data_IF_357378795634
#
_entry.id   IF_357378795634
#
_cell.length_a   1.000
_cell.length_b   1.000
_cell.length_c   1.000
_cell.angle_alpha   90.00
_cell.angle_beta   90.00
_cell.angle_gamma   90.00
#
_symmetry.space_group_name_H-M   'P 1'
#
loop_
_entity.id
_entity.type
_entity.pdbx_description
1 polymer ?
#
# COMPACT_ATOMS: atom_id res chain seq x y z
N UNK A 1 -11.31 -7.15 12.29
CA UNK A 1 -10.85 -6.05 11.24
C UNK A 1 -10.06 -4.67 12.42
N UNK A 2 -9.16 -4.40 11.32
CA UNK A 2 -8.08 -4.11 12.53
C UNK A 2 -7.34 -2.57 11.62
N UNK A 3 -7.07 -1.36 12.33
CA UNK A 3 -6.08 -0.46 11.31
C UNK A 3 -4.46 -0.45 11.56
N UNK A 4 -3.85 0.02 10.78
CA UNK A 4 -2.77 -0.22 10.72
C UNK A 4 -2.06 1.47 11.50
N UNK A 5 -1.78 1.69 12.46
CA UNK A 5 -1.41 2.47 13.33
C UNK A 5 -0.10 3.13 12.99
N UNK A 6 0.33 4.20 12.82
CA UNK A 6 2.16 4.87 12.54
C UNK A 6 3.47 4.32 13.55
N UNK A 7 4.07 4.01 12.69
CA UNK A 7 4.98 3.79 12.96
C UNK A 7 4.95 1.74 12.67
N UNK A 8 3.49 0.88 12.31
CA UNK A 8 3.51 0.13 12.19
C UNK A 8 4.09 -0.30 10.63
N UNK A 9 4.59 -1.43 10.84
CA UNK A 9 5.07 -2.33 9.60
C UNK A 9 3.99 -3.92 9.26
N UNK A 10 3.52 -3.98 8.28
CA UNK A 10 3.04 -5.17 7.64
C UNK A 10 4.01 -5.76 6.41
N UNK A 11 4.54 -7.08 6.02
CA UNK A 11 5.34 -7.27 5.70
C UNK A 11 4.86 -8.72 4.34
N UNK A 12 4.66 -8.54 3.45
CA UNK A 12 4.17 -10.25 3.14
C UNK A 12 4.43 -10.53 1.35
N UNK A 13 4.88 -11.51 1.57
CA UNK A 13 5.24 -12.43 0.08
C UNK A 13 3.67 -12.17 -1.18
N UNK A 14 2.80 -12.39 -0.73
CA UNK A 14 1.38 -11.58 -1.14
C UNK A 14 1.04 -10.92 -1.51
N UNK A 15 -0.65 -10.71 -1.23
CA UNK A 15 -1.07 -9.25 -0.99
C UNK A 15 -1.55 -9.35 0.43
N UNK A 16 -1.77 -7.53 0.23
CA UNK A 16 -2.22 -7.27 1.51
C UNK A 16 -3.43 -6.86 1.27
N UNK A 17 -4.15 -6.76 2.71
CA UNK A 17 -5.65 -6.28 2.50
C UNK A 17 -5.75 -5.66 3.98
N UNK A 18 -5.98 -4.53 4.02
CA UNK A 18 -6.80 -3.56 5.21
C UNK A 18 -7.70 -2.96 4.98
N UNK A 19 -8.84 -3.63 5.68
CA UNK A 19 -9.98 -3.21 6.11
C UNK A 19 -10.19 -2.34 7.11
N UNK A 20 -9.62 -0.89 7.21
CA UNK A 20 -9.22 0.12 8.10
C UNK A 20 -8.11 0.66 7.69
N UNK A 21 -7.62 1.93 7.96
CA UNK A 21 -7.13 2.94 7.99
C UNK A 21 -5.47 2.64 8.12
N UNK A 22 -5.07 2.56 7.13
CA UNK A 22 -3.46 1.97 6.22
C UNK A 22 -2.73 3.19 7.05
N UNK A 23 -2.22 4.03 8.49
CA UNK A 23 -1.29 4.60 8.51
C UNK A 23 0.32 4.39 8.91
N UNK A 24 0.37 3.10 8.57
CA UNK A 24 2.02 2.54 8.62
C UNK A 24 2.09 2.41 7.77
N UNK A 25 3.76 0.91 7.62
CA UNK A 25 3.82 0.84 6.41
C UNK A 25 3.31 -0.77 6.03
N UNK A 26 3.09 -0.40 4.53
CA UNK A 26 2.56 -2.02 3.85
C UNK A 26 3.62 -2.34 3.03
N UNK A 27 4.66 -3.59 2.98
CA UNK A 27 5.50 -4.07 2.11
C UNK A 27 4.76 -5.13 1.58
N UNK A 28 4.48 -5.30 0.30
CA UNK A 28 3.53 -6.40 -0.26
C UNK A 28 4.71 -6.97 -1.32
N UNK A 29 4.68 -8.42 -1.56
CA UNK A 29 5.53 -8.95 -2.82
C UNK A 29 7.23 -8.85 -2.32
N UNK A 30 7.46 -9.20 -0.72
CA UNK A 30 8.82 -8.96 -0.32
C UNK A 30 9.74 -9.79 -0.78
N UNK A 31 9.50 -10.94 -1.47
CA UNK A 31 10.41 -11.99 -2.02
C UNK A 31 10.31 -11.58 -3.82
N UNK A 32 10.32 -10.33 -4.25
CA UNK A 32 9.76 -10.39 -5.77
C UNK A 32 9.15 -10.16 -6.64
N UNK A 33 7.78 -10.30 -6.16
CA UNK A 33 6.65 -10.56 -6.00
C UNK A 33 5.61 -9.81 -7.12
N UNK A 34 5.98 -9.18 -8.13
CA UNK A 34 5.29 -8.13 -8.91
C UNK A 34 4.11 -7.94 -9.21
N UNK A 35 3.40 -9.25 -9.07
CA UNK A 35 1.48 -9.53 -8.83
C UNK A 35 1.17 -9.46 -7.87
N UNK A 36 1.94 -8.78 -6.52
CA UNK A 36 1.13 -8.51 -5.37
C UNK A 36 0.03 -7.50 -5.23
N UNK A 37 -0.70 -7.07 -4.45
CA UNK A 37 -1.63 -6.09 -4.39
C UNK A 37 -1.67 -5.86 -3.35
N UNK A 38 -1.95 -4.39 -2.82
CA UNK A 38 -2.43 -3.89 -2.05
C UNK A 38 -3.53 -3.16 -1.76
N UNK A 39 -4.45 -3.52 -0.99
CA UNK A 39 -5.81 -2.60 -0.66
C UNK A 39 -6.22 -2.32 0.58
N UNK A 40 -6.40 -1.36 0.77
CA UNK A 40 -6.82 -0.46 1.81
C UNK A 40 -8.11 0.39 1.74
N UNK A 41 -9.12 0.56 2.86
CA UNK A 41 -9.97 1.33 2.71
C UNK A 41 -9.89 3.06 3.06
N UNK A 42 -9.17 2.97 3.74
CA UNK A 42 -8.59 4.75 3.80
C UNK A 42 -7.12 4.49 3.80
N UNK A 43 -6.58 5.01 2.65
CA UNK A 43 -4.78 5.52 2.60
C UNK A 43 -4.61 6.40 3.02
N UNK A 44 -3.70 6.18 4.42
CA UNK A 44 -2.68 7.16 5.19
C UNK A 44 -1.45 6.59 5.16
N UNK A 45 -0.98 6.26 4.01
CA UNK A 45 0.19 5.48 4.60
C UNK A 45 1.14 6.16 4.69
N UNK A 46 2.43 5.72 5.70
CA UNK A 46 3.75 5.83 5.36
C UNK A 46 4.52 5.68 4.15
N UNK A 47 4.52 4.32 4.13
CA UNK A 47 5.06 3.75 2.71
C UNK A 47 4.15 2.80 2.37
N UNK A 48 4.09 2.77 1.57
CA UNK A 48 3.64 1.56 0.59
C UNK A 48 4.91 1.02 -0.58
N UNK A 49 4.89 -0.42 -0.40
CA UNK A 49 6.01 -1.21 -1.50
C UNK A 49 5.46 -2.60 -2.69
N UNK A 50 4.99 -2.38 -3.26
CA UNK A 50 5.19 -3.74 -3.93
C UNK A 50 6.59 -4.23 -4.92
N UNK A 51 7.31 -5.80 -4.63
CA UNK A 51 8.06 -6.02 -4.93
C UNK A 51 9.28 -4.94 -4.66
N UNK A 52 9.62 -4.15 -3.96
CA UNK A 52 11.05 -2.91 -3.85
C UNK A 52 10.51 -1.77 -4.62
N UNK A 53 9.77 -1.98 -5.08
CA UNK A 53 9.12 -0.71 -5.63
C UNK A 53 8.51 -0.20 -4.50
N UNK A 54 8.40 1.48 -3.91
CA UNK A 54 8.05 1.89 -2.93
C UNK A 54 7.69 3.71 -3.15
N UNK A 55 6.75 3.72 -2.66
CA UNK A 55 6.25 5.41 -2.66
C UNK A 55 6.05 5.29 -1.34
N UNK A 56 6.85 7.07 -0.56
CA UNK A 56 6.54 7.44 0.80
C UNK A 56 5.20 8.20 0.43
N UNK A 57 4.84 8.78 1.58
CA UNK A 57 3.38 9.52 2.18
C UNK A 57 3.46 10.72 1.31
N UNK A 58 5.10 11.47 0.73
CA UNK A 58 4.97 12.76 0.10
C UNK A 58 4.92 12.63 -1.44
N UNK A 59 4.83 11.46 -1.97
CA UNK A 59 4.32 10.86 -2.98
C UNK A 59 2.96 9.97 -3.26
N UNK A 60 2.44 10.28 -2.16
CA UNK A 60 1.32 9.62 -2.44
C UNK A 60 0.03 10.85 -2.89
N UNK A 61 -0.59 11.08 -3.64
CA UNK A 61 -1.04 12.06 -4.40
C UNK A 61 -2.36 12.21 -3.08
N UNK A 62 -2.49 13.69 -2.86
CA UNK A 62 -3.42 13.98 -2.23
C UNK A 62 -5.20 13.78 -2.28
N UNK A 63 -5.18 13.74 -3.52
CA UNK A 63 -6.89 13.11 -3.70
C UNK A 63 -7.02 11.81 -3.86
N UNK A 64 -6.19 10.85 -3.35
CA UNK A 64 -6.12 9.43 -2.95
C UNK A 64 -6.02 9.28 -1.70
N UNK A 65 -5.83 10.42 -0.49
CA UNK A 65 -5.91 10.26 0.80
C UNK A 65 -7.27 9.91 1.58
N UNK A 66 -6.82 9.33 2.40
CA UNK A 66 -8.21 8.62 2.87
C UNK A 66 -9.55 8.22 2.20
N UNK A 67 -9.24 7.35 0.88
CA UNK A 67 -9.64 6.88 -0.06
C UNK A 67 -9.77 5.08 -0.05
N UNK A 68 -10.66 5.02 -0.52
CA UNK A 68 -10.18 3.15 -0.15
C UNK A 68 -9.02 3.08 -1.84
N UNK A 69 -8.53 2.34 -1.75
CA UNK A 69 -7.83 1.82 -2.83
C UNK A 69 -6.99 0.96 -3.28
N UNK A 70 -7.08 0.90 -4.56
CA UNK A 70 -6.38 -0.44 -4.76
C UNK A 70 -4.98 -0.01 -5.70
N UNK A 71 -3.47 -0.40 -5.31
CA UNK A 71 -2.42 -0.41 -5.42
C UNK A 71 -1.65 -1.44 -6.29
N UNK A 72 -1.16 -0.99 -7.16
CA UNK A 72 -0.49 -2.52 -7.96
C UNK A 72 0.79 -1.74 -8.63
N UNK A 73 1.77 -2.71 -9.24
CA UNK A 73 2.70 -2.64 -9.81
C UNK A 73 1.97 -2.61 -11.49
N UNK A 74 2.80 -2.13 -12.38
CA UNK A 74 2.74 -1.65 -13.99
C UNK A 74 3.92 -0.96 -14.57
N UNK A 75 4.27 -1.84 -15.36
CA UNK A 75 5.67 -1.71 -16.13
C UNK A 75 6.77 -1.35 -14.88
N UNK A 76 6.94 -1.94 -13.85
CA UNK A 76 7.58 -1.24 -13.02
C UNK A 76 7.47 0.10 -11.97
N UNK A 77 5.98 0.24 -12.15
CA UNK A 77 5.42 1.56 -11.58
C UNK A 77 4.42 1.29 -10.78
N UNK A 78 4.58 1.79 -9.61
CA UNK A 78 3.28 2.22 -8.69
C UNK A 78 2.19 2.86 -8.99
N UNK A 79 0.80 1.89 -9.25
CA UNK A 79 -0.47 2.43 -9.60
C UNK A 79 -1.02 2.16 -8.42
N UNK A 80 -1.56 3.94 -8.32
CA UNK A 80 -2.61 3.88 -7.17
C UNK A 80 -3.94 4.32 -7.56
N UNK A 81 -4.63 3.39 -7.71
CA UNK A 81 -6.08 3.36 -8.15
C UNK A 81 -7.35 3.20 -6.87
N UNK A 82 -8.07 4.66 -7.44
CA UNK A 82 -9.14 4.63 -6.45
C UNK A 82 -10.51 3.56 -6.95
N UNK A 83 -11.04 2.67 -5.60
CA UNK A 83 -12.21 1.71 -5.92
C UNK A 83 -13.55 2.68 -5.71
#
# INVERSE_FOLDING_TARGET
MAQVSPGAEILAEGNIHVYGSLRGRALAGVQGNTDARIFCTHLQAELISIAGNYKISEDLAKNIYNKPVHIYLKDYTLVIKEL
#
